data_IF_586675212051
#
_entry.id   IF_586675212051
#
_cell.length_a   1.000
_cell.length_b   1.000
_cell.length_c   1.000
_cell.angle_alpha   90.00
_cell.angle_beta   90.00
_cell.angle_gamma   90.00
#
_symmetry.space_group_name_H-M   'P 1'
#
loop_
_entity.id
_entity.type
_entity.pdbx_description
1 polymer ?
#
# COMPACT_ATOMS: atom_id res chain seq x y z
N UNK A 1 -56.31 6.64 -53.20
CA UNK A 1 -57.51 7.42 -52.24
C UNK A 1 -56.42 7.34 -50.89
N UNK A 2 -56.42 8.47 -50.53
CA UNK A 2 -57.12 8.67 -49.31
C UNK A 2 -56.89 8.27 -47.71
N UNK A 3 -55.76 8.34 -47.16
CA UNK A 3 -55.88 9.03 -46.03
C UNK A 3 -56.70 9.45 -44.86
N UNK A 4 -56.73 9.18 -43.37
CA UNK A 4 -57.33 10.01 -42.44
C UNK A 4 -58.03 9.51 -41.97
N UNK A 5 -58.66 9.70 -40.44
CA UNK A 5 -57.83 10.14 -39.34
C UNK A 5 -58.25 9.33 -37.94
N UNK A 6 -57.47 9.04 -36.63
CA UNK A 6 -57.21 9.22 -35.77
C UNK A 6 -58.15 9.38 -34.37
N UNK A 7 -58.15 8.37 -33.41
CA UNK A 7 -58.14 9.00 -32.03
C UNK A 7 -57.43 8.16 -31.33
N UNK A 8 -56.21 8.38 -30.61
CA UNK A 8 -55.94 9.82 -29.61
C UNK A 8 -55.43 9.32 -28.24
N UNK A 9 -54.67 8.61 -28.05
CA UNK A 9 -53.74 8.25 -26.50
C UNK A 9 -52.33 8.14 -26.87
N UNK A 10 -51.49 9.34 -26.85
CA UNK A 10 -51.35 10.49 -26.21
C UNK A 10 -51.34 10.38 -24.60
N UNK A 11 -50.11 9.78 -24.04
CA UNK A 11 -49.36 9.87 -23.15
C UNK A 11 -47.70 9.08 -23.42
N UNK A 12 -46.83 9.71 -23.53
CA UNK A 12 -45.71 10.60 -22.88
C UNK A 12 -45.02 10.08 -21.73
N UNK A 13 -44.18 8.76 -21.91
CA UNK A 13 -42.33 9.38 -21.51
C UNK A 13 -41.67 8.28 -22.00
N UNK A 14 -40.09 8.12 -22.58
CA UNK A 14 -39.08 7.21 -22.54
C UNK A 14 -38.54 7.94 -21.20
N UNK A 15 -38.81 7.23 -20.07
CA UNK A 15 -37.80 7.00 -19.15
C UNK A 15 -36.57 6.53 -19.05
N UNK A 16 -35.91 6.91 -19.52
CA UNK A 16 -34.11 6.84 -19.78
C UNK A 16 -33.71 6.19 -18.20
N UNK A 17 -33.45 4.98 -18.25
CA UNK A 17 -33.06 4.46 -17.27
C UNK A 17 -31.42 4.53 -17.70
N UNK A 18 -30.81 5.17 -17.39
CA UNK A 18 -29.89 5.69 -17.46
C UNK A 18 -28.79 4.77 -16.32
N UNK A 19 -28.78 3.65 -16.42
CA UNK A 19 -27.90 2.93 -15.10
C UNK A 19 -26.22 3.55 -15.45
N UNK A 20 -25.67 3.99 -14.81
CA UNK A 20 -24.43 5.03 -14.68
C UNK A 20 -23.87 3.92 -13.80
N UNK A 21 -23.19 3.38 -14.87
CA UNK A 21 -21.88 2.38 -13.92
C UNK A 21 -20.90 3.30 -13.34
N UNK A 22 -21.19 3.37 -11.92
CA UNK A 22 -20.22 4.05 -11.11
C UNK A 22 -19.23 2.91 -10.84
N UNK A 23 -17.94 3.18 -12.09
CA UNK A 23 -16.68 2.42 -12.10
C UNK A 23 -16.02 2.73 -10.99
N UNK A 24 -15.87 2.41 -9.75
CA UNK A 24 -15.54 2.65 -8.63
C UNK A 24 -13.50 1.95 -9.03
N UNK A 25 -12.52 3.60 -9.61
CA UNK A 25 -11.42 2.71 -9.62
C UNK A 25 -10.93 2.42 -8.15
N UNK A 26 -10.75 1.25 -7.57
CA UNK A 26 -9.89 0.89 -6.82
C UNK A 26 -8.28 1.19 -6.62
N UNK A 27 -7.83 1.93 -5.71
CA UNK A 27 -6.50 2.38 -5.62
C UNK A 27 -5.71 1.09 -5.05
N UNK A 28 -5.01 0.55 -5.91
CA UNK A 28 -4.78 -0.55 -5.74
C UNK A 28 -3.31 -0.42 -4.77
N UNK A 29 -4.05 -0.37 -3.06
CA UNK A 29 -3.01 -0.19 -2.18
C UNK A 29 -2.32 -1.82 -2.27
N UNK A 30 -0.57 -1.90 -1.88
CA UNK A 30 -0.14 -3.12 -1.45
C UNK A 30 -0.81 -3.42 -0.90
N UNK A 31 -0.97 -5.06 -0.97
CA UNK A 31 -1.58 -6.62 -0.18
C UNK A 31 -0.74 -6.97 0.45
N UNK A 32 0.35 -6.74 0.59
CA UNK A 32 1.81 -7.17 1.75
C UNK A 32 2.88 -5.91 1.69
N UNK A 33 2.49 -5.75 3.07
CA UNK A 33 3.30 -5.01 4.25
C UNK A 33 4.52 -5.24 4.82
N UNK A 34 5.70 -4.86 4.77
CA UNK A 34 6.97 -5.04 5.42
C UNK A 34 6.71 -4.96 6.62
N UNK A 35 6.83 -6.09 7.10
CA UNK A 35 6.72 -6.39 8.75
C UNK A 35 7.42 -7.94 9.19
N UNK A 36 7.52 -7.58 10.49
CA UNK A 36 8.36 -8.90 10.82
C UNK A 36 7.64 -9.98 10.07
N UNK A 37 8.43 -11.30 9.79
CA UNK A 37 7.79 -12.24 9.23
C UNK A 37 6.82 -13.43 10.41
N UNK A 38 7.22 -13.02 11.50
CA UNK A 38 7.11 -13.81 12.81
C UNK A 38 5.88 -13.33 13.34
N UNK A 39 5.80 -12.19 12.55
CA UNK A 39 3.93 -11.61 13.38
C UNK A 39 2.62 -11.96 12.72
N UNK A 40 1.70 -12.31 13.69
CA UNK A 40 0.83 -13.31 13.58
C UNK A 40 -0.50 -12.53 13.95
N UNK A 41 -0.19 -11.57 15.14
CA UNK A 41 -1.31 -10.49 14.69
C UNK A 41 -1.30 -9.27 14.08
N UNK A 42 -2.20 -8.80 13.69
CA UNK A 42 -2.54 -7.55 12.74
C UNK A 42 -1.66 -6.54 13.42
N UNK A 43 -0.54 -5.69 12.32
CA UNK A 43 -0.07 -4.20 12.75
C UNK A 43 -0.59 -3.28 13.23
N UNK A 44 -0.69 -2.60 14.66
CA UNK A 44 -0.98 -1.86 14.98
C UNK A 44 -0.61 -0.27 14.35
N UNK A 45 -0.05 -0.07 13.65
CA UNK A 45 0.54 1.14 13.27
C UNK A 45 1.50 0.99 11.42
N UNK A 46 0.79 0.78 10.80
CA UNK A 46 0.67 0.59 9.04
C UNK A 46 0.80 2.35 8.84
N UNK A 47 2.12 2.55 7.64
CA UNK A 47 1.92 3.59 7.43
C UNK A 47 2.04 3.47 5.94
N UNK A 48 2.03 4.33 4.98
CA UNK A 48 2.65 4.24 3.39
C UNK A 48 3.28 4.88 2.93
N UNK A 49 4.23 5.00 2.38
CA UNK A 49 5.56 6.06 1.93
C UNK A 49 5.94 5.31 0.66
N UNK A 50 6.44 6.14 -0.33
CA UNK A 50 7.04 6.21 -1.27
C UNK A 50 8.54 5.87 -1.22
N UNK A 51 9.02 4.51 -1.44
CA UNK A 51 10.54 4.14 -1.17
C UNK A 51 10.85 3.22 -2.58
N UNK A 52 12.96 3.33 -2.60
CA UNK A 52 13.25 3.11 -3.59
C UNK A 52 13.72 1.65 -2.99
N UNK A 53 13.52 0.51 -3.28
CA UNK A 53 13.87 -0.69 -3.54
C UNK A 53 13.71 -1.78 -4.18
N UNK A 54 14.68 -2.67 -4.31
CA UNK A 54 15.25 -3.82 -5.44
C UNK A 54 13.60 -4.21 -5.52
N UNK A 55 13.29 -4.38 -6.78
CA UNK A 55 12.32 -5.00 -7.36
C UNK A 55 12.67 -5.94 -7.28
N UNK A 56 11.38 -7.54 -7.05
CA UNK A 56 11.89 -8.59 -6.63
C UNK A 56 12.36 -9.47 -7.37
N UNK A 57 12.16 -9.25 -8.70
CA UNK A 57 11.77 -9.61 -9.75
C UNK A 57 13.17 -9.53 -10.74
N UNK A 58 13.41 -7.98 -10.76
CA UNK A 58 14.87 -7.52 -11.80
C UNK A 58 16.03 -7.62 -10.99
N UNK A 59 15.99 -7.20 -9.84
CA UNK A 59 16.63 -6.51 -8.72
C UNK A 59 17.09 -5.35 -9.36
N UNK A 60 16.36 -4.62 -9.77
CA UNK A 60 16.53 -2.98 -10.03
C UNK A 60 15.72 -2.15 -9.16
N UNK A 61 16.60 -1.63 -8.58
CA UNK A 61 15.95 -0.23 -7.74
C UNK A 61 15.27 0.43 -8.19
N UNK A 62 13.91 0.55 -7.52
CA UNK A 62 12.63 1.02 -7.74
C UNK A 62 11.35 2.04 -7.04
N UNK A 63 11.31 3.05 -6.98
CA UNK A 63 10.56 3.66 -6.27
C UNK A 63 8.81 3.47 -6.73
N UNK A 64 8.45 2.83 -5.39
CA UNK A 64 6.72 2.35 -5.29
C UNK A 64 6.60 2.85 -3.79
N UNK A 65 4.96 2.97 -3.81
CA UNK A 65 4.42 3.13 -2.68
C UNK A 65 4.64 1.44 -1.95
N UNK A 66 5.04 1.92 -0.77
CA UNK A 66 4.94 0.33 0.45
C UNK A 66 4.19 0.50 1.58
N UNK A 67 3.59 -0.10 2.12
CA UNK A 67 3.29 -0.02 3.53
C UNK A 67 3.81 -1.30 4.73
N UNK A 68 4.09 -0.31 5.70
CA UNK A 68 5.09 -0.45 6.37
C UNK A 68 4.35 -0.45 7.90
N UNK A 69 4.95 -2.04 8.80
CA UNK A 69 4.34 -2.11 10.01
C UNK A 69 5.64 -1.40 10.70
N UNK A 70 5.69 0.08 11.38
CA UNK A 70 6.38 0.95 11.83
C UNK A 70 6.47 0.63 13.50
N UNK A 71 5.60 -0.39 13.71
CA UNK A 71 5.92 -0.91 15.39
C UNK A 71 6.93 -1.87 15.58
N UNK A 72 7.14 -3.01 14.17
CA UNK A 72 8.28 -3.63 13.97
C UNK A 72 9.68 -2.97 14.29
N UNK A 73 9.89 -1.81 13.53
CA UNK A 73 11.21 -0.96 13.68
C UNK A 73 11.29 -0.07 15.09
N UNK A 74 10.47 -0.08 16.00
CA UNK A 74 10.37 0.60 17.29
C UNK A 74 11.88 0.64 18.04
N UNK A 75 12.37 -0.39 17.97
CA UNK A 75 13.77 -0.34 18.67
C UNK A 75 14.78 -0.30 17.59
N UNK A 76 14.56 -0.50 16.44
CA UNK A 76 15.67 0.59 15.48
C UNK A 76 15.57 1.78 15.22
N UNK A 77 15.00 2.98 15.75
CA UNK A 77 14.92 3.92 16.04
C UNK A 77 15.05 4.66 17.45
N UNK A 78 15.43 3.76 18.52
CA UNK A 78 15.68 4.17 19.25
C UNK A 78 17.13 4.23 19.89
N UNK A 79 17.96 5.07 20.45
CA UNK A 79 19.22 4.79 20.83
C UNK A 79 19.71 4.51 21.78
N UNK A 80 20.45 3.44 22.33
CA UNK A 80 20.91 1.62 22.99
C UNK A 80 22.07 2.98 23.51
N UNK A 81 21.86 2.46 25.07
CA UNK A 81 22.97 2.74 25.71
C UNK A 81 23.77 1.38 26.52
N UNK A 82 23.35 0.45 26.65
CA UNK A 82 23.96 -0.75 26.78
C UNK A 82 24.91 -1.46 25.39
N UNK A 83 25.92 -1.99 25.85
CA UNK A 83 26.79 -2.38 24.52
C UNK A 83 26.06 -3.95 24.06
N UNK A 84 25.23 -4.36 25.33
CA UNK A 84 24.88 -5.99 24.21
C UNK A 84 23.32 -5.71 23.68
N UNK A 85 22.84 -4.17 24.09
CA UNK A 85 21.46 -4.02 23.32
C UNK A 85 22.43 -3.31 22.35
N UNK A 86 23.39 -2.57 22.09
CA UNK A 86 23.67 -2.49 20.72
C UNK A 86 23.84 -3.17 19.79
N UNK A 87 24.61 -4.07 20.17
CA UNK A 87 24.92 -5.37 19.42
C UNK A 87 23.62 -6.02 18.81
N UNK A 88 22.45 -6.34 19.72
CA UNK A 88 21.28 -6.74 19.09
C UNK A 88 20.50 -5.69 18.03
N UNK A 89 20.52 -4.89 18.32
CA UNK A 89 20.48 -4.19 17.33
C UNK A 89 20.76 -3.80 15.76
N UNK A 90 22.50 -3.84 15.69
CA UNK A 90 22.94 -4.10 14.80
C UNK A 90 22.54 -5.17 14.31
N UNK A 91 22.47 -6.79 15.62
CA UNK A 91 21.66 -7.75 14.13
C UNK A 91 21.24 -7.59 13.33
N UNK A 92 19.71 -6.84 14.02
CA UNK A 92 18.78 -6.59 13.84
C UNK A 92 18.57 -5.86 12.18
N UNK A 93 19.42 -4.65 12.68
CA UNK A 93 19.72 -3.98 11.30
C UNK A 93 20.20 -5.02 9.98
N UNK A 94 21.28 -5.47 10.41
CA UNK A 94 21.80 -6.50 9.14
C UNK A 94 20.61 -7.28 8.86
N UNK A 95 19.61 -8.00 9.40
CA UNK A 95 18.64 -9.03 9.11
C UNK A 95 18.03 -7.72 8.31
N UNK A 96 17.20 -6.90 8.77
CA UNK A 96 16.33 -5.89 7.93
C UNK A 96 17.00 -6.01 6.73
N UNK A 97 18.20 -5.70 6.58
CA UNK A 97 19.14 -4.87 5.32
C UNK A 97 19.08 -5.85 4.23
N UNK A 98 19.73 -7.35 4.78
CA UNK A 98 19.50 -8.61 3.95
C UNK A 98 18.14 -8.76 3.33
N UNK A 99 17.10 -8.96 4.26
CA UNK A 99 15.82 -9.52 3.62
C UNK A 99 14.92 -7.96 2.57
N UNK A 100 15.48 -7.08 2.68
CA UNK A 100 14.88 -6.00 1.95
C UNK A 100 16.17 -6.05 0.59
N UNK A 101 17.17 -5.99 0.97
CA UNK A 101 18.48 -5.70 -0.13
C UNK A 101 18.86 -4.45 -0.22
N UNK A 102 18.79 -3.58 0.84
CA UNK A 102 18.86 -2.15 1.07
C UNK A 102 20.54 -1.81 1.89
N UNK A 103 20.68 -1.00 1.97
CA UNK A 103 21.33 -0.34 2.81
C UNK A 103 21.01 -0.13 4.14
N UNK A 104 21.85 -0.02 5.39
CA UNK A 104 21.19 0.85 7.08
C UNK A 104 20.73 2.02 6.78
N UNK A 105 21.18 2.76 5.54
CA UNK A 105 20.71 4.24 5.13
C UNK A 105 19.58 4.25 5.08
N UNK A 106 19.13 3.44 3.93
CA UNK A 106 18.01 3.39 3.09
C UNK A 106 17.20 2.76 4.24
N UNK A 107 17.32 1.64 4.88
CA UNK A 107 16.60 1.43 5.92
C UNK A 107 16.07 2.78 6.66
N UNK A 108 16.87 3.30 7.70
CA UNK A 108 16.97 4.41 8.27
C UNK A 108 15.58 5.56 7.59
N UNK A 109 15.70 5.48 6.43
CA UNK A 109 14.88 6.59 5.67
C UNK A 109 13.77 6.10 5.57
N UNK A 110 13.50 4.92 5.26
CA UNK A 110 11.87 3.66 4.95
C UNK A 110 11.24 4.33 6.60
N UNK A 111 12.11 3.36 7.57
CA UNK A 111 11.27 3.67 8.93
C UNK A 111 11.44 5.24 9.85
N UNK A 112 11.99 6.28 8.97
CA UNK A 112 11.67 7.77 9.25
C UNK A 112 10.37 7.93 9.78
N UNK A 113 9.64 8.55 10.51
CA UNK A 113 8.47 9.04 10.30
C UNK A 113 7.95 10.37 11.00
#
# INVERSE_FOLDING_TARGET
MLRFVTFRTLILLPTATLLSVLSFSSLALPETCIQDPQRRDQCPRIIYKNATLPDPQTGEDKTQLVCICLTDFKDLLLEEKDEVAKQIKQMRINSWTAQLGITEEQLKELVKY
#
